data_IF_770795256371
#
_entry.id   IF_770795256371
#
_cell.length_a   1.000
_cell.length_b   1.000
_cell.length_c   1.000
_cell.angle_alpha   90.00
_cell.angle_beta   90.00
_cell.angle_gamma   90.00
#
_symmetry.space_group_name_H-M   'P 1'
#
loop_
_entity.id
_entity.type
_entity.pdbx_description
1 polymer ?
#
# COMPACT_ATOMS: atom_id res chain seq x y z
N UNK A 1 -20.54 11.91 -14.71
CA UNK A 1 -19.24 11.03 -13.62
C UNK A 1 -18.29 10.40 -14.42
N UNK A 2 -17.54 10.06 -13.93
CA UNK A 2 -16.48 9.58 -14.40
C UNK A 2 -16.58 7.74 -13.72
N UNK A 3 -16.30 6.59 -14.90
CA UNK A 3 -16.57 5.32 -14.86
C UNK A 3 -15.52 4.70 -13.75
N UNK A 4 -15.87 3.46 -13.41
CA UNK A 4 -14.95 2.88 -12.42
C UNK A 4 -13.82 2.75 -13.03
N UNK A 5 -13.64 2.33 -14.24
CA UNK A 5 -12.03 2.11 -14.75
C UNK A 5 -11.72 3.68 -15.15
N UNK A 6 -12.11 4.66 -15.19
CA UNK A 6 -11.46 6.02 -15.36
C UNK A 6 -11.00 6.38 -14.09
N UNK A 7 -12.20 5.97 -12.81
CA UNK A 7 -11.60 6.10 -11.80
C UNK A 7 -10.23 5.51 -11.28
N UNK A 8 -9.97 4.47 -11.20
CA UNK A 8 -9.10 3.48 -10.85
C UNK A 8 -7.64 3.55 -12.09
N UNK A 9 -8.00 3.74 -13.07
CA UNK A 9 -7.20 4.34 -14.12
C UNK A 9 -6.12 5.78 -13.52
N UNK A 10 -7.08 7.10 -12.78
CA UNK A 10 -6.36 7.94 -12.15
C UNK A 10 -6.23 7.72 -10.66
N UNK A 11 -6.51 6.67 -10.17
CA UNK A 11 -6.01 6.78 -8.96
C UNK A 11 -4.49 5.72 -9.27
N UNK A 12 -4.54 4.77 -10.38
CA UNK A 12 -3.23 4.59 -10.55
C UNK A 12 -1.66 5.73 -10.88
N UNK A 13 -2.19 6.59 -11.88
CA UNK A 13 -1.51 7.52 -12.17
C UNK A 13 -1.00 8.35 -10.78
N UNK A 14 -2.16 8.27 -9.80
CA UNK A 14 -1.73 9.53 -8.48
C UNK A 14 -0.66 8.72 -7.64
N UNK A 15 -0.81 7.55 -7.53
CA UNK A 15 -0.32 6.84 -6.53
C UNK A 15 0.98 6.89 -7.21
N UNK A 16 1.22 6.64 -8.29
CA UNK A 16 2.71 6.40 -8.62
C UNK A 16 3.19 7.53 -8.89
N UNK A 17 3.09 8.37 -9.03
CA UNK A 17 3.63 9.89 -9.33
C UNK A 17 4.16 10.21 -7.46
N UNK A 18 2.96 10.08 -6.96
CA UNK A 18 3.46 10.23 -5.17
C UNK A 18 5.01 9.74 -5.08
N UNK A 19 5.01 7.93 -5.65
CA UNK A 19 5.96 7.25 -5.20
C UNK A 19 7.15 7.88 -5.73
N UNK A 20 7.01 8.36 -6.91
CA UNK A 20 7.94 9.26 -7.58
C UNK A 20 8.47 10.62 -7.25
N UNK A 21 7.41 11.37 -6.49
CA UNK A 21 7.82 12.65 -6.25
C UNK A 21 8.63 12.42 -5.04
N UNK A 22 8.44 11.41 -3.89
CA UNK A 22 8.91 10.58 -2.75
C UNK A 22 10.56 10.52 -3.40
N UNK A 23 10.77 9.58 -4.46
CA UNK A 23 12.10 9.23 -4.80
C UNK A 23 13.01 10.56 -5.36
N UNK A 24 12.26 11.57 -6.10
CA UNK A 24 13.03 12.79 -6.54
C UNK A 24 13.62 13.65 -5.22
N UNK A 25 12.66 13.77 -4.22
CA UNK A 25 12.96 14.31 -3.01
C UNK A 25 13.82 13.88 -2.28
N UNK A 26 13.38 12.64 -2.07
CA UNK A 26 14.92 11.48 -1.62
C UNK A 26 15.25 10.27 -2.42
N UNK A 27 16.38 10.71 -3.38
CA UNK A 27 16.83 9.03 -3.61
C UNK A 27 17.26 7.81 -3.06
N UNK A 28 17.68 8.64 -2.02
CA UNK A 28 17.82 6.91 -0.95
C UNK A 28 16.60 6.06 0.10
N UNK A 29 15.19 6.96 -0.35
CA UNK A 29 14.49 6.24 -0.11
C UNK A 29 13.87 4.90 -0.90
N UNK A 30 14.65 4.41 -1.66
CA UNK A 30 14.40 3.83 -2.46
C UNK A 30 14.94 2.15 -1.65
N UNK A 31 16.33 2.55 -0.66
CA UNK A 31 16.79 1.05 -0.25
C UNK A 31 16.27 1.40 1.07
N UNK A 32 15.05 2.02 1.77
CA UNK A 32 14.32 2.30 3.03
C UNK A 32 13.21 1.22 2.58
N UNK A 33 13.27 0.41 3.44
CA UNK A 33 11.95 -0.99 3.60
C UNK A 33 11.30 -0.82 5.12
N UNK A 34 10.23 -1.07 4.77
CA UNK A 34 9.46 -1.17 5.91
C UNK A 34 8.45 -2.41 5.72
N UNK A 35 8.06 -2.74 6.48
CA UNK A 35 6.32 -4.25 6.66
C UNK A 35 5.07 -3.42 6.69
N UNK A 36 4.72 -3.89 6.00
CA UNK A 36 3.70 -3.38 5.50
C UNK A 36 2.49 -3.48 6.40
N UNK A 37 1.81 -2.65 7.10
CA UNK A 37 0.48 -3.12 7.50
C UNK A 37 -0.61 -3.39 7.36
N UNK A 38 -0.83 -3.40 6.35
CA UNK A 38 -2.25 -4.29 4.99
C UNK A 38 -2.07 -5.18 4.72
N UNK A 39 -0.46 -5.27 4.33
CA UNK A 39 -0.54 -6.68 3.63
C UNK A 39 0.71 -7.50 4.00
N UNK A 40 1.20 -7.14 5.39
CA UNK A 40 2.35 -7.93 5.61
C UNK A 40 3.45 -8.25 5.14
N UNK A 41 3.92 -7.87 3.82
CA UNK A 41 4.93 -7.75 2.78
C UNK A 41 5.88 -6.22 3.11
N UNK A 42 7.51 -7.10 3.50
CA UNK A 42 8.66 -6.10 2.78
C UNK A 42 8.31 -5.18 1.85
N UNK A 43 8.51 -4.19 1.69
CA UNK A 43 8.06 -3.13 0.61
C UNK A 43 8.96 -1.63 0.68
N UNK A 44 9.26 -0.88 -0.37
CA UNK A 44 9.95 0.24 -0.36
C UNK A 44 9.03 1.10 0.46
N UNK A 45 10.07 2.36 1.27
CA UNK A 45 9.01 2.98 1.84
C UNK A 45 8.35 4.55 0.65
N UNK A 46 9.17 4.45 -0.21
CA UNK A 46 8.42 5.52 -1.69
C UNK A 46 7.12 5.27 -1.87
N UNK A 47 6.76 6.12 -1.75
CA UNK A 47 4.96 6.12 -2.15
C UNK A 47 3.88 5.57 -0.86
N UNK A 48 5.06 5.70 0.49
CA UNK A 48 4.33 4.89 1.19
C UNK A 48 3.03 5.70 2.06
N UNK A 49 2.16 5.53 2.54
CA UNK A 49 1.07 7.06 3.26
C UNK A 49 1.00 5.93 4.86
N UNK A 50 0.58 6.70 5.94
CA UNK A 50 0.25 6.14 6.98
C UNK A 50 -0.96 6.87 7.16
N UNK A 51 -2.27 6.07 7.54
CA UNK A 51 -3.39 6.30 7.65
C UNK A 51 -4.08 5.64 8.90
N UNK A 52 -4.42 6.61 9.83
CA UNK A 52 -5.00 6.46 11.73
C UNK A 52 -4.06 5.81 12.47
N UNK A 53 -2.54 6.09 11.78
CA UNK A 53 -1.73 4.96 12.38
C UNK A 53 -0.75 3.53 12.04
N UNK A 54 -2.06 3.27 10.63
CA UNK A 54 -1.32 2.44 9.54
C UNK A 54 -0.63 2.71 8.43
N UNK A 55 0.95 2.16 8.34
CA UNK A 55 1.65 2.65 7.38
C UNK A 55 1.08 1.52 6.12
N UNK A 56 1.33 1.97 5.08
CA UNK A 56 0.81 1.06 3.80
C UNK A 56 1.25 1.25 2.68
N UNK A 57 2.32 0.14 2.02
CA UNK A 57 2.88 0.64 1.04
C UNK A 57 1.64 0.77 -0.02
N UNK A 58 2.88 1.12 -0.89
CA UNK A 58 2.23 1.92 -2.38
C UNK A 58 1.15 1.42 -3.03
N UNK A 59 1.65 -0.17 -3.35
CA UNK A 59 0.29 -0.81 -3.64
C UNK A 59 -1.15 -1.14 -2.89
N UNK A 60 -0.73 -0.76 -1.02
CA UNK A 60 -2.39 -0.81 -0.57
C UNK A 60 -2.21 0.30 -0.48
N UNK A 61 -1.70 1.73 -0.60
CA UNK A 61 -2.49 2.87 -0.75
C UNK A 61 -2.99 2.85 -1.75
N UNK A 62 -2.65 2.29 -2.92
CA UNK A 62 -3.90 2.28 -4.24
C UNK A 62 -5.32 1.33 -4.24
N UNK A 63 -5.15 0.30 -3.61
CA UNK A 63 -6.37 0.07 -2.78
C UNK A 63 -7.13 0.85 -2.01
N UNK A 64 -6.63 1.35 -1.02
CA UNK A 64 -7.13 2.49 -0.23
C UNK A 64 -7.86 3.28 -0.71
N UNK A 65 -6.88 4.05 -1.31
CA UNK A 65 -7.63 5.38 -2.36
C UNK A 65 -8.85 5.01 -3.29
N UNK A 66 -8.41 3.76 -4.42
CA UNK A 66 -9.40 3.26 -4.75
C UNK A 66 -10.98 3.60 -4.23
N UNK A 67 -10.73 2.33 -3.32
CA UNK A 67 -11.67 2.05 -2.47
C UNK A 67 -12.71 3.00 -1.91
N UNK A 68 -11.56 3.91 -1.65
CA UNK A 68 -12.51 5.32 -1.22
C UNK A 68 -12.98 5.96 -2.28
N UNK A 69 -12.23 6.26 -2.84
CA UNK A 69 -13.28 7.10 -4.61
C UNK A 69 -14.34 6.05 -4.86
N UNK A 70 -14.02 4.68 -4.94
CA UNK A 70 -15.65 4.28 -5.48
C UNK A 70 -16.96 3.93 -4.38
N UNK A 71 -15.95 4.25 -3.23
CA UNK A 71 -17.31 4.40 -1.85
C UNK A 71 -17.50 2.53 -1.31
N UNK A 72 -16.49 1.87 -1.21
CA UNK A 72 -16.29 0.40 -1.04
C UNK A 72 -16.21 0.31 0.08
N UNK A 73 -15.25 1.04 1.12
CA UNK A 73 -15.65 1.54 2.45
C UNK A 73 -15.03 2.96 3.44
N UNK A 74 -15.92 3.52 4.01
CA UNK A 74 -15.33 4.90 4.46
C UNK A 74 -14.48 5.35 5.58
N UNK A 75 -13.40 4.03 6.01
CA UNK A 75 -12.96 4.05 6.42
C UNK A 75 -11.55 3.10 6.18
N UNK A 76 -10.29 3.34 6.69
CA UNK A 76 -9.31 2.38 6.89
C UNK A 76 -9.22 1.37 7.56
N UNK A 77 -9.75 1.45 8.82
CA UNK A 77 -9.62 0.00 9.71
C UNK A 77 -10.47 -1.12 8.46
N UNK A 78 -12.05 -0.96 7.81
CA UNK A 78 -12.63 -1.46 7.05
C UNK A 78 -11.46 -2.26 6.06
N UNK A 79 -11.01 -1.66 5.50
CA UNK A 79 -9.51 -2.53 4.06
C UNK A 79 -8.52 -3.48 5.69
N UNK A 80 -8.13 -2.66 6.76
CA UNK A 80 -7.32 -3.66 7.53
C UNK A 80 -8.09 -4.55 7.72
N UNK A 81 -9.28 -4.97 8.13
CA UNK A 81 -10.30 -5.85 8.76
C UNK A 81 -9.90 -6.80 7.57
N UNK A 82 -9.79 -6.65 6.54
CA UNK A 82 -10.42 -7.34 4.87
C UNK A 82 -9.13 -7.95 4.23
N UNK A 83 -8.12 -7.83 5.01
CA UNK A 83 -6.82 -7.83 4.35
C UNK A 83 -6.44 -8.79 5.10
N UNK A 84 -6.44 -8.94 6.49
CA UNK A 84 -6.10 -9.67 7.78
C UNK A 84 -5.50 -10.96 6.81
N UNK A 85 -6.11 -11.45 6.46
CA UNK A 85 -5.65 -13.16 5.77
C UNK A 85 -4.61 -12.82 4.87
N UNK A 86 -4.61 -12.21 4.28
CA UNK A 86 -3.65 -11.68 3.52
C UNK A 86 -1.82 -11.02 3.85
N UNK A 87 -2.24 -10.57 4.92
CA UNK A 87 -1.02 -10.14 6.13
C UNK A 87 -0.65 -11.15 6.72
N UNK A 88 -1.36 -11.95 7.23
CA UNK A 88 -0.69 -13.29 7.95
C UNK A 88 -0.17 -14.27 6.61
N UNK A 89 -0.27 -14.38 5.71
CA UNK A 89 0.06 -14.75 4.06
C UNK A 89 1.68 -14.15 4.04
N UNK A 90 1.55 -12.61 3.96
CA UNK A 90 2.62 -11.93 4.08
C UNK A 90 3.98 -12.37 4.95
N UNK A 91 3.17 -12.41 6.21
CA UNK A 91 4.17 -12.69 7.55
C UNK A 91 4.76 -14.03 7.54
N UNK A 92 3.62 -15.25 7.12
CA UNK A 92 4.35 -16.26 7.22
C UNK A 92 5.65 -16.62 6.14
N UNK A 93 5.06 -15.67 5.11
CA UNK A 93 6.16 -15.99 3.96
C UNK A 93 7.58 -15.39 4.22
N UNK A 94 7.54 -14.16 4.65
CA UNK A 94 9.03 -14.22 5.10
C UNK A 94 9.31 -14.35 6.20
N UNK A 95 9.04 -15.34 7.39
CA UNK A 95 9.44 -16.20 7.97
C UNK A 95 10.18 -17.66 7.52
N UNK A 96 9.61 -17.96 6.71
CA UNK A 96 9.80 -18.91 5.59
C UNK A 96 10.91 -18.75 4.53
N UNK A 97 11.11 -17.62 4.71
CA UNK A 97 12.36 -16.77 3.28
C UNK A 97 13.81 -16.79 4.35
N UNK A 98 13.34 -15.91 5.75
CA UNK A 98 14.44 -15.92 6.25
C UNK A 98 15.08 -17.21 7.02
N UNK A 99 14.08 -18.30 7.39
CA UNK A 99 14.42 -19.71 7.79
C UNK A 99 15.50 -20.82 6.56
N UNK A 100 15.71 -19.40 5.00
CA UNK A 100 16.30 -20.00 4.03
C UNK A 100 17.48 -19.83 3.48
N UNK A 101 17.49 -18.78 4.66
CA UNK A 101 18.85 -18.16 4.93
C UNK A 101 20.40 -18.62 5.58
#
# INVERSE_FOLDING_TARGET
MKTQKEIVEEMQAVVEQMRLDDIEDNPDIIDEFFECDCCGQHKCLAGSIEYEGYRLCNDCVLIAETGFALKKFSKIQELIDAMEDKRLEGLCDFIKEEEKR
#
